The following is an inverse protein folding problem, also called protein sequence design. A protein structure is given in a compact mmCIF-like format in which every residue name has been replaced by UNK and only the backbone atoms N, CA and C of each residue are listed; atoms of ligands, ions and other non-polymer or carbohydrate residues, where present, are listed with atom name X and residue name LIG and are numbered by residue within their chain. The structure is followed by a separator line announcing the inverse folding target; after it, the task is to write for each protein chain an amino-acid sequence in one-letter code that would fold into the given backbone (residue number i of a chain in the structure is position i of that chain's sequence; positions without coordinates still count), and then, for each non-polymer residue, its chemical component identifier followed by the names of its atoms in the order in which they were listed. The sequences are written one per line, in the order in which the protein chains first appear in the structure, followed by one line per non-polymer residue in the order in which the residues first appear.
data_IF_870135246633
#
_entry.id   IF_870135246633
#
_cell.length_a   1.000
_cell.length_b   1.000
_cell.length_c   1.000
_cell.angle_alpha   90.00
_cell.angle_beta   90.00
_cell.angle_gamma   90.00
#
_symmetry.space_group_name_H-M   'P 1'
#
loop_
_entity.id
_entity.type
_entity.pdbx_description
1 polymer ?
#
# COMPACT_ATOMS: atom_id res chain seq x y z
N UNK A 1 11.07 2.39 -36.25
CA UNK A 1 11.29 3.98 -36.53
C UNK A 1 10.99 4.52 -34.65
N UNK A 2 10.45 4.29 -34.06
CA UNK A 2 10.18 4.93 -32.64
C UNK A 2 10.91 4.60 -32.03
N UNK A 3 11.93 3.50 -31.74
CA UNK A 3 12.58 2.47 -31.25
C UNK A 3 14.07 3.04 -31.35
N UNK A 4 14.31 4.38 -32.50
CA UNK A 4 15.03 5.02 -32.86
C UNK A 4 15.15 6.64 -32.19
N UNK A 5 14.23 6.98 -31.59
CA UNK A 5 13.78 8.44 -30.79
C UNK A 5 14.96 7.86 -29.63
N UNK A 6 15.07 9.85 -29.39
CA UNK A 6 15.27 10.14 -27.70
C UNK A 6 14.59 9.43 -27.02
N UNK A 7 15.00 8.63 -25.71
CA UNK A 7 13.99 8.65 -24.70
C UNK A 7 12.89 9.72 -24.55
N UNK A 8 13.21 10.95 -24.40
CA UNK A 8 12.45 11.82 -24.01
C UNK A 8 11.15 11.76 -25.44
N UNK A 9 11.87 11.84 -26.00
CA UNK A 9 10.58 11.81 -26.93
C UNK A 9 9.59 10.52 -27.56
N UNK A 10 10.55 9.62 -27.14
CA UNK A 10 9.43 8.32 -26.67
C UNK A 10 8.64 8.15 -25.70
N UNK A 11 8.82 8.97 -24.21
CA UNK A 11 8.14 9.14 -23.37
C UNK A 11 6.83 10.09 -23.88
N UNK A 12 7.08 11.15 -24.67
CA UNK A 12 6.04 12.09 -24.47
C UNK A 12 5.41 11.22 -25.37
N UNK A 13 5.87 10.62 -27.26
CA UNK A 13 4.61 9.73 -27.42
C UNK A 13 4.03 8.86 -27.04
N UNK A 14 4.67 8.36 -25.53
CA UNK A 14 3.66 7.09 -24.80
C UNK A 14 2.97 8.11 -23.97
N UNK A 15 2.59 9.47 -23.85
CA UNK A 15 1.50 9.62 -23.36
C UNK A 15 -0.10 9.92 -24.22
N UNK A 16 -0.12 9.71 -25.37
CA UNK A 16 -1.29 10.04 -26.17
C UNK A 16 -1.71 8.25 -26.35
N UNK A 17 -1.14 6.83 -26.57
CA UNK A 17 -1.49 5.90 -26.59
C UNK A 17 -2.55 5.33 -25.58
N UNK A 18 -3.60 4.30 -25.77
CA UNK A 18 -4.20 3.81 -24.70
C UNK A 18 -3.10 2.85 -24.16
N UNK A 19 -3.21 2.64 -22.91
CA UNK A 19 -2.23 1.80 -21.94
C UNK A 19 -2.16 0.49 -22.49
N UNK A 20 -3.33 -0.18 -23.27
CA UNK A 20 -2.97 -1.62 -24.04
C UNK A 20 -1.84 -1.01 -25.35
N UNK A 21 -2.13 -0.39 -25.60
CA UNK A 21 -1.05 -0.08 -27.01
C UNK A 21 0.45 0.03 -26.21
N UNK A 22 0.81 0.54 -25.20
CA UNK A 22 2.14 0.94 -24.73
C UNK A 22 2.38 -0.89 -24.08
N UNK A 23 1.37 -1.35 -23.58
CA UNK A 23 1.68 -2.56 -23.33
C UNK A 23 2.27 -3.73 -25.02
N UNK A 24 1.57 -3.24 -25.84
CA UNK A 24 1.81 -3.65 -27.14
C UNK A 24 3.80 -3.26 -27.56
N UNK A 25 3.43 -2.01 -27.34
CA UNK A 25 4.82 -1.20 -28.20
C UNK A 25 6.14 -1.84 -27.24
N UNK A 26 5.87 -2.31 -25.75
CA UNK A 26 6.81 -2.86 -25.11
C UNK A 26 7.62 -4.19 -25.87
N UNK A 27 7.06 -4.78 -26.05
CA UNK A 27 7.28 -6.04 -27.54
C UNK A 27 7.60 -5.69 -28.71
N UNK A 28 7.92 -4.42 -28.84
CA UNK A 28 8.82 -4.16 -30.57
C UNK A 28 10.24 -4.58 -30.28
N UNK A 29 10.92 -4.26 -29.52
CA UNK A 29 12.09 -4.18 -29.56
C UNK A 29 12.52 -4.23 -27.90
N UNK A 30 14.03 -4.61 -27.96
CA UNK A 30 14.63 -4.90 -26.51
C UNK A 30 14.63 -3.65 -25.93
N UNK A 31 15.04 -2.64 -26.72
CA UNK A 31 15.44 -0.98 -26.22
C UNK A 31 13.92 -0.60 -25.47
N UNK A 32 12.85 -1.01 -26.34
CA UNK A 32 11.57 -0.78 -26.04
C UNK A 32 10.92 -1.06 -24.72
N UNK A 33 11.05 -2.56 -24.35
CA UNK A 33 10.59 -3.35 -23.29
C UNK A 33 11.45 -2.32 -22.21
N UNK A 34 12.65 -2.24 -22.36
CA UNK A 34 13.75 -1.64 -21.36
C UNK A 34 13.35 -0.33 -21.00
N UNK A 35 12.45 0.67 -21.74
CA UNK A 35 12.06 2.17 -21.78
C UNK A 35 11.06 1.72 -20.88
N UNK A 36 9.69 1.18 -21.47
CA UNK A 36 8.70 1.29 -21.00
C UNK A 36 8.88 0.46 -19.65
N UNK A 37 9.69 -0.76 -19.05
CA UNK A 37 9.78 -1.28 -17.93
C UNK A 37 10.56 -0.18 -17.30
N UNK A 38 11.54 0.46 -17.21
CA UNK A 38 11.59 1.47 -16.36
C UNK A 38 11.47 2.81 -16.11
N UNK A 39 11.05 3.48 -17.14
CA UNK A 39 9.19 4.44 -16.91
C UNK A 39 8.31 4.41 -16.87
N UNK A 40 7.13 3.24 -17.62
CA UNK A 40 5.76 3.24 -17.45
C UNK A 40 5.51 1.67 -16.91
N UNK A 41 6.20 1.35 -15.96
CA UNK A 41 6.16 -0.56 -15.55
C UNK A 41 4.55 -0.83 -15.90
N UNK A 42 3.70 -0.01 -15.15
CA UNK A 42 2.05 -0.15 -15.15
C UNK A 42 1.93 -0.70 -16.17
N UNK A 43 2.61 -0.23 -17.97
CA UNK A 43 1.54 -0.43 -19.12
C UNK A 43 2.46 -1.99 -19.26
N UNK A 44 2.66 -2.60 -18.19
CA UNK A 44 2.70 -3.83 -18.56
C UNK A 44 2.10 -4.51 -17.23
N UNK A 45 1.89 -3.64 -16.70
CA UNK A 45 1.02 -4.70 -15.52
C UNK A 45 -0.36 -4.25 -16.43
N UNK A 46 -0.86 -5.94 -16.32
CA UNK A 46 -1.96 -6.37 -17.17
C UNK A 46 -2.80 -6.36 -16.15
N UNK A 47 -3.14 -6.27 -15.00
CA UNK A 47 -3.91 -6.14 -13.87
C UNK A 47 -3.72 -5.52 -12.31
N UNK A 48 -4.48 -4.43 -11.89
CA UNK A 48 -3.90 -3.32 -10.58
C UNK A 48 -4.75 -4.06 -9.87
N UNK A 49 -4.50 -4.58 -8.33
CA UNK A 49 -5.21 -4.51 -7.43
C UNK A 49 -5.57 -3.20 -6.69
N UNK A 50 -6.36 -2.41 -6.23
CA UNK A 50 -6.70 -1.29 -6.07
C UNK A 50 -8.03 -1.68 -4.67
N UNK A 51 -8.03 -0.81 -3.74
CA UNK A 51 -9.07 -0.34 -2.71
C UNK A 51 -9.77 0.67 -3.04
N UNK A 52 -11.39 0.96 -3.03
CA UNK A 52 -12.43 1.74 -3.31
C UNK A 52 -12.91 1.70 -2.04
N UNK A 53 -13.15 2.81 -1.66
CA UNK A 53 -13.83 3.32 -0.12
C UNK A 53 -15.47 3.57 -0.92
N UNK A 54 -16.75 3.30 -0.77
CA UNK A 54 -17.34 4.02 -1.00
C UNK A 54 -19.02 4.38 -0.22
N UNK A 55 -19.39 5.12 -0.13
CA UNK A 55 -20.27 6.05 0.53
C UNK A 55 -21.59 5.96 -0.22
N UNK A 56 -22.51 5.30 0.27
CA UNK A 56 -23.97 4.98 -0.03
C UNK A 56 -25.26 5.91 0.57
N UNK A 57 -25.28 6.65 0.97
CA UNK A 57 -26.38 7.11 2.05
C UNK A 57 -25.24 6.59 3.27
N UNK A 58 -26.24 5.91 4.15
CA UNK A 58 -25.57 5.86 5.48
C UNK A 58 -24.63 4.57 5.79
N UNK A 59 -24.29 3.58 4.28
CA UNK A 59 -23.46 2.85 4.21
C UNK A 59 -22.01 3.20 3.86
N UNK A 60 -21.16 2.71 4.05
CA UNK A 60 -20.25 3.04 4.25
C UNK A 60 -19.36 1.39 4.01
N UNK A 61 -18.96 1.15 2.46
CA UNK A 61 -17.90 -0.36 2.29
C UNK A 61 -17.14 -0.17 1.50
N UNK A 62 -15.68 -0.72 2.03
CA UNK A 62 -14.51 -0.98 1.13
C UNK A 62 -14.73 -2.06 0.03
N UNK A 63 -14.88 -1.97 -0.93
CA UNK A 63 -14.24 -2.74 -2.11
C UNK A 63 -12.91 -3.61 -2.54
N UNK A 64 -12.94 -4.56 -2.66
CA UNK A 64 -11.29 -4.74 -3.41
C UNK A 64 -12.00 -5.25 -4.81
N UNK A 65 -11.16 -4.51 -5.67
CA UNK A 65 -11.13 -4.28 -7.18
C UNK A 65 -10.08 -4.25 -7.99
N UNK A 66 -10.46 -5.26 -9.37
CA UNK A 66 -8.97 -5.52 -10.23
C UNK A 66 -9.78 -4.94 -11.17
N UNK A 67 -8.39 -4.07 -11.85
CA UNK A 67 -8.35 -3.04 -12.62
C UNK A 67 -7.89 -3.55 -14.03
N UNK A 68 -8.22 -4.62 -14.57
CA UNK A 68 -7.75 -4.69 -16.08
C UNK A 68 -7.63 -3.75 -17.18
N UNK A 69 -6.57 -3.60 -17.32
CA UNK A 69 -5.97 -2.51 -18.41
C UNK A 69 -5.92 -2.49 -19.62
N UNK A 70 -5.99 -3.65 -20.27
CA UNK A 70 -6.29 -4.62 -21.32
C UNK A 70 -7.85 -4.06 -21.98
N UNK A 71 -9.00 -4.49 -21.10
CA UNK A 71 -9.95 -4.46 -21.28
C UNK A 71 -10.50 -2.96 -20.54
N UNK A 72 -9.81 -2.53 -20.43
CA UNK A 72 -10.31 -1.37 -19.22
C UNK A 72 -11.84 -0.93 -18.76
N UNK A 73 -11.38 -2.21 -17.65
CA UNK A 73 -12.74 -2.61 -16.56
C UNK A 73 -12.16 -2.85 -15.76
N UNK A 74 -13.06 -2.91 -14.75
CA UNK A 74 -12.96 -2.83 -13.11
C UNK A 74 -13.89 -4.12 -12.58
N UNK A 75 -13.51 -5.46 -12.36
CA UNK A 75 -14.12 -6.30 -11.29
C UNK A 75 -13.91 -6.12 -9.90
N UNK A 76 -15.09 -5.81 -9.28
CA UNK A 76 -14.93 -6.24 -7.85
C UNK A 76 -14.96 -8.04 -7.60
N UNK A 77 -14.26 -8.14 -6.95
CA UNK A 77 -13.82 -9.33 -6.61
C UNK A 77 -13.70 -9.71 -5.04
N UNK A 78 -13.76 -8.55 -4.22
CA UNK A 78 -14.16 -8.97 -2.92
C UNK A 78 -14.22 -7.71 -1.82
N UNK A 79 -14.47 -7.62 -0.84
CA UNK A 79 -15.03 -6.81 -0.07
C UNK A 79 -14.36 -6.96 1.40
N UNK A 80 -13.79 -5.83 1.85
CA UNK A 80 -13.82 -6.01 3.55
C UNK A 80 -14.71 -6.50 4.45
N UNK A 81 -15.27 -6.94 5.89
CA UNK A 81 -15.72 -6.87 6.41
C UNK A 81 -15.93 -4.89 7.49
N UNK A 82 -14.74 -4.73 7.62
CA UNK A 82 -14.75 -3.45 8.04
C UNK A 82 -15.10 -2.24 6.80
N UNK A 83 -15.29 -1.17 7.01
CA UNK A 83 -15.29 0.37 6.12
C UNK A 83 -13.87 0.84 6.47
N UNK A 84 -12.84 1.03 5.14
CA UNK A 84 -11.97 1.60 5.76
C UNK A 84 -11.44 2.82 5.35
N UNK A 85 -10.90 3.72 5.65
CA UNK A 85 -10.49 4.51 4.89
C UNK A 85 -8.97 4.53 3.70
N UNK A 86 -9.05 5.61 2.82
CA UNK A 86 -7.71 5.14 1.88
C UNK A 86 -6.71 4.65 2.24
N UNK A 87 -6.33 5.72 3.65
CA UNK A 87 -5.19 5.76 4.08
C UNK A 87 -4.87 4.84 5.20
N UNK A 88 -5.88 3.89 5.38
CA UNK A 88 -5.82 2.42 6.35
C UNK A 88 -5.34 1.10 5.15
N UNK A 89 -4.84 1.48 4.23
CA UNK A 89 -5.05 0.82 3.22
C UNK A 89 -3.72 0.67 2.64
N UNK A 90 -2.92 -0.57 2.56
CA UNK A 90 -1.43 -0.75 1.78
C UNK A 90 -1.70 -1.83 1.18
N UNK A 91 -1.27 -1.54 -0.24
CA UNK A 91 -1.46 -2.69 -1.67
C UNK A 91 -0.23 -3.32 -2.19
N UNK A 92 0.17 -3.98 -2.16
CA UNK A 92 0.80 -4.85 -3.08
C UNK A 92 0.44 -5.35 -4.06
N UNK A 93 1.34 -6.44 -5.32
CA UNK A 93 0.95 -7.00 -6.65
C UNK A 93 -0.25 -7.78 -6.53
N UNK A 94 -0.06 -8.28 -5.03
CA UNK A 94 -0.72 -9.49 -5.22
C UNK A 94 -1.43 -9.42 -3.87
N UNK A 95 -1.24 -8.59 -3.16
CA UNK A 95 -1.88 -8.47 -1.80
C UNK A 95 -2.57 -6.84 -1.10
N UNK A 96 -4.01 -6.71 -0.71
CA UNK A 96 -4.34 -5.63 0.04
C UNK A 96 -4.16 -6.11 1.86
N UNK A 97 -3.71 -4.83 2.12
CA UNK A 97 -3.45 -4.93 3.77
C UNK A 97 -4.66 -3.78 3.95
N UNK A 98 -5.28 -4.09 5.15
CA UNK A 98 -6.32 -3.27 5.62
C UNK A 98 -6.35 -2.97 6.97
N UNK A 99 -6.30 -1.83 8.27
CA UNK A 99 -5.64 -1.81 9.18
C UNK A 99 -6.96 -1.06 9.62
N UNK A 100 -8.09 -1.03 9.98
CA UNK A 100 -9.01 -0.20 10.47
C UNK A 100 -8.96 -0.05 12.53
N UNK A 101 -9.00 1.27 12.12
CA UNK A 101 -8.88 1.52 13.98
C UNK A 101 -10.13 1.95 14.54
N UNK A 102 -11.50 1.89 13.59
CA UNK A 102 -12.77 2.21 14.47
C UNK A 102 -13.19 0.53 14.86
N UNK A 103 -12.71 -0.20 14.28
CA UNK A 103 -13.49 -2.02 14.73
C UNK A 103 -12.54 -2.83 14.86
N UNK A 104 -11.17 -1.77 15.20
CA UNK A 104 -9.85 -2.68 15.69
C UNK A 104 -9.67 -4.41 14.70
N UNK A 105 -9.56 -3.78 13.84
CA UNK A 105 -9.65 -4.92 12.75
C UNK A 105 -8.28 -4.57 11.69
N UNK A 106 -8.02 -6.13 11.48
CA UNK A 106 -6.53 -6.20 10.47
C UNK A 106 -6.99 -7.42 9.68
N UNK A 107 -7.19 -6.76 8.08
CA UNK A 107 -7.93 -7.68 7.63
C UNK A 107 -6.83 -7.58 6.18
N UNK A 108 -6.18 -9.20 5.49
CA UNK A 108 -5.25 -9.46 4.09
C UNK A 108 -6.32 -10.15 3.75
N UNK A 109 -6.40 -9.38 2.25
CA UNK A 109 -6.70 -9.54 1.02
C UNK A 109 -5.81 -10.62 0.34
N UNK A 110 -5.93 -11.98 -0.02
CA UNK A 110 -4.65 -12.34 -1.08
C UNK A 110 -5.01 -12.50 -1.92
N UNK A 111 -4.70 -12.09 -3.59
CA UNK A 111 -5.09 -12.29 -4.82
C UNK A 111 -5.21 -13.77 -5.22
N UNK A 112 -3.95 -14.30 -5.17
CA UNK A 112 -3.90 -15.52 -5.29
C UNK A 112 -5.10 -16.85 -4.76
N UNK A 113 -5.19 -16.41 -3.50
CA UNK A 113 -5.69 -17.60 -2.92
C UNK A 113 -7.66 -17.10 -3.00
N UNK A 114 -7.60 -15.87 -3.40
CA UNK A 114 -8.83 -15.07 -3.28
C UNK A 114 -9.63 -14.74 -1.65
N UNK A 115 -8.72 -15.34 -0.76
CA UNK A 115 -9.40 -15.35 0.87
C UNK A 115 -8.98 -13.88 1.09
N UNK A 116 -9.25 -13.71 2.72
CA UNK A 116 -9.87 -12.33 3.22
C UNK A 116 -9.07 -13.71 4.58
N UNK A 117 -8.11 -13.19 5.15
CA UNK A 117 -7.58 -13.53 6.20
C UNK A 117 -7.17 -12.62 7.93
N UNK A 118 -6.75 -12.55 8.94
CA UNK A 118 -6.78 -11.76 9.77
C UNK A 118 -5.63 -11.61 9.85
N UNK A 119 -5.09 -10.17 9.85
CA UNK A 119 -3.72 -10.36 10.15
C UNK A 119 -3.14 -10.06 11.90
N UNK A 120 -2.07 -9.59 12.11
CA UNK A 120 -2.05 -9.36 13.52
C UNK A 120 -1.81 -8.09 13.72
N UNK A 121 -2.74 -8.40 15.00
CA UNK A 121 -3.37 -6.88 15.96
C UNK A 121 -1.86 -6.01 16.23
N UNK A 122 -2.16 -4.63 15.71
CA UNK A 122 -0.66 -4.03 16.61
C UNK A 122 -1.11 -3.91 17.89
N UNK A 123 0.24 -3.44 18.15
CA UNK A 123 0.34 -3.11 19.52
C UNK A 123 -0.78 -2.01 20.05
N UNK A 124 -1.12 -0.76 19.44
CA UNK A 124 -2.02 0.13 19.47
C UNK A 124 -3.37 0.10 18.38
N UNK A 125 -3.94 0.09 18.70
CA UNK A 125 -4.86 1.06 17.67
C UNK A 125 -4.97 2.42 17.52
N UNK A 126 -4.58 2.70 16.43
CA UNK A 126 -4.49 4.45 16.30
C UNK A 126 -5.52 5.12 15.23
N UNK A 127 -5.77 6.02 15.91
CA UNK A 127 -7.21 6.83 14.77
C UNK A 127 -6.21 7.52 13.37
N UNK A 128 -7.09 7.34 12.53
CA UNK A 128 -6.42 8.12 11.20
C UNK A 128 -4.79 7.72 11.22
N UNK A 129 -4.15 6.86 11.47
CA UNK A 129 -3.03 5.94 11.41
C UNK A 129 -3.36 5.36 9.43
N UNK A 130 -1.56 5.76 9.27
CA UNK A 130 -1.38 5.26 8.08
C UNK A 130 -0.93 4.11 7.66
N UNK A 131 -1.18 3.13 6.66
CA UNK A 131 -0.52 1.53 6.35
C UNK A 131 0.24 2.09 5.14
N UNK A 132 1.78 1.20 5.10
CA UNK A 132 2.22 1.31 4.04
C UNK A 132 2.92 0.23 3.66
N UNK A 133 2.97 -0.21 2.99
CA UNK A 133 4.10 -1.32 2.42
C UNK A 133 5.40 -1.18 1.53
N UNK A 134 6.88 -1.65 2.43
CA UNK A 134 7.40 -1.10 1.69
C UNK A 134 8.89 -2.38 2.18
N UNK A 135 9.71 -2.64 0.89
CA UNK A 135 10.83 -3.81 1.11
C UNK A 135 10.46 -4.85 2.25
N UNK A 136 9.33 -6.15 1.25
CA UNK A 136 8.39 -6.44 2.08
C UNK A 136 7.91 -6.45 3.36
N UNK A 137 7.68 -5.42 4.05
CA UNK A 137 7.24 -4.84 5.17
C UNK A 137 5.84 -3.62 5.51
N UNK A 138 5.00 -4.16 5.87
CA UNK A 138 4.37 -3.77 6.40
C UNK A 138 4.08 -2.89 7.91
N UNK A 139 3.68 -1.12 7.21
CA UNK A 139 3.77 -0.24 8.74
C UNK A 139 2.91 0.15 8.88
N UNK A 140 2.73 0.54 10.07
CA UNK A 140 1.39 1.17 10.42
C UNK A 140 1.94 2.69 11.59
N UNK A 141 2.14 4.00 11.12
CA UNK A 141 2.13 5.20 10.64
C UNK A 141 1.24 5.88 11.72
N UNK A 142 2.08 6.90 12.42
CA UNK A 142 1.35 7.61 13.30
C UNK A 142 -0.39 7.77 13.74
N UNK A 143 -1.07 8.75 13.46
CA UNK A 143 -2.49 8.52 13.81
C UNK A 143 -2.54 9.45 15.20
N UNK A 144 -3.73 8.87 15.90
CA UNK A 144 -4.03 9.54 17.26
C UNK A 144 -4.68 8.41 18.22
N UNK A 145 -4.16 8.57 19.61
CA UNK A 145 -4.64 7.50 20.39
C UNK A 145 -6.04 7.96 20.60
N UNK A 146 -6.78 6.61 20.90
CA UNK A 146 -8.34 6.97 21.15
C UNK A 146 -8.79 7.85 22.01
N UNK A 147 -7.96 7.43 23.42
CA UNK A 147 -8.42 8.33 24.62
C UNK A 147 -7.47 9.73 24.77
N UNK A 148 -6.68 10.33 23.89
CA UNK A 148 -6.04 11.45 24.34
C UNK A 148 -6.41 12.11 22.85
N UNK A 149 -7.83 13.02 23.23
CA UNK A 149 -8.12 14.27 22.16
C UNK A 149 -6.36 15.01 21.57
N UNK A 150 -6.53 15.17 20.59
CA UNK A 150 -5.88 16.02 19.74
C UNK A 150 -4.03 16.05 19.68
N UNK A 151 -3.71 14.56 20.18
CA UNK A 151 -2.60 14.25 20.39
C UNK A 151 -2.21 13.67 18.89
N UNK A 152 -1.80 13.54 17.81
CA UNK A 152 -1.11 12.99 16.93
C UNK A 152 0.32 11.90 17.66
N UNK A 153 0.73 11.37 16.99
CA UNK A 153 1.97 10.21 17.68
C UNK A 153 2.45 10.41 15.85
N UNK A 154 4.25 9.95 16.62
CA UNK A 154 5.05 10.38 15.64
C UNK A 154 5.24 8.61 15.50
N UNK A 155 4.47 7.78 16.31
CA UNK A 155 4.95 6.19 16.22
C UNK A 155 4.66 5.35 14.94
N UNK A 156 5.65 4.56 14.49
CA UNK A 156 5.95 3.37 13.33
C UNK A 156 5.90 1.99 14.16
N UNK A 157 4.75 1.21 13.44
CA UNK A 157 4.75 -0.07 13.90
C UNK A 157 5.08 -0.92 12.74
N UNK A 158 5.84 -2.11 12.91
CA UNK A 158 5.60 -3.02 11.83
C UNK A 158 5.10 -3.91 12.45
N UNK A 159 4.11 -4.29 11.23
CA UNK A 159 3.06 -5.31 11.53
C UNK A 159 3.35 -7.11 10.62
N UNK A 160 5.04 -6.99 10.47
CA UNK A 160 4.84 -8.36 9.78
C UNK A 160 5.66 -9.62 10.66
N UNK A 161 5.68 -10.55 9.88
CA UNK A 161 6.09 -12.10 10.61
C UNK A 161 6.09 -12.37 12.22
N UNK A 162 5.26 -12.22 12.80
CA UNK A 162 4.64 -12.60 14.13
C UNK A 162 5.30 -11.75 14.82
N UNK A 163 6.43 -10.38 14.85
CA UNK A 163 6.77 -9.65 15.77
C UNK A 163 6.27 -8.03 15.46
N UNK A 164 5.54 -7.44 16.27
CA UNK A 164 5.10 -6.06 16.57
C UNK A 164 6.35 -5.47 16.58
N UNK A 165 6.90 -4.60 15.96
CA UNK A 165 7.98 -4.17 16.24
C UNK A 165 7.94 -2.67 16.37
N UNK A 166 8.37 -1.70 17.36
CA UNK A 166 8.14 -0.45 17.35
C UNK A 166 9.49 0.48 16.55
N UNK A 167 9.23 1.23 16.12
CA UNK A 167 10.84 1.68 15.00
C UNK A 167 10.46 3.39 15.69
N UNK A 168 11.36 3.80 16.75
CA UNK A 168 11.99 4.94 16.83
C UNK A 168 12.13 5.70 15.27
N UNK A 169 11.94 6.58 15.29
CA UNK A 169 12.33 7.64 14.17
C UNK A 169 13.21 8.53 14.87
N UNK A 170 14.53 9.55 14.41
CA UNK A 170 14.67 10.74 14.89
C UNK A 170 14.10 11.86 14.39
N UNK A 171 13.71 12.90 14.40
CA UNK A 171 12.95 13.81 14.05
C UNK A 171 14.14 14.71 14.47
N UNK A 172 14.71 15.79 13.31
CA UNK A 172 15.80 16.62 13.45
C UNK A 172 14.75 17.75 13.75
N UNK A 173 15.04 18.71 14.58
CA UNK A 173 14.45 20.31 15.33
C UNK A 173 15.66 21.16 14.55
N UNK A 174 15.43 22.11 14.53
CA UNK A 174 16.24 23.39 13.89
C UNK A 174 17.34 23.29 15.55
N UNK A 175 16.81 23.05 16.48
CA UNK A 175 17.34 22.86 17.78
C UNK A 175 18.57 21.46 18.00
N UNK A 176 18.30 20.41 17.16
CA UNK A 176 19.14 19.20 17.32
C UNK A 176 18.24 17.88 17.41
N UNK A 177 19.13 16.97 17.91
CA UNK A 177 18.50 15.11 18.32
C UNK A 177 17.29 15.43 19.53
N UNK A 178 16.46 15.38 19.70
CA UNK A 178 15.52 14.58 20.59
C UNK A 178 15.51 13.57 20.55
N UNK A 179 15.63 12.67 21.23
CA UNK A 179 15.46 11.39 21.36
C UNK A 179 13.69 11.30 22.56
N UNK A 180 12.76 11.15 22.07
CA UNK A 180 11.57 11.01 22.64
C UNK A 180 11.41 9.38 23.23
N UNK A 181 10.98 8.59 25.00
CA UNK A 181 11.45 7.63 25.20
C UNK A 181 11.21 5.91 24.71
N UNK A 182 12.00 4.97 24.48
CA UNK A 182 11.49 3.70 24.13
C UNK A 182 10.18 3.26 25.44
N UNK A 183 9.89 2.45 25.59
CA UNK A 183 9.67 1.53 25.97
C UNK A 183 9.72 0.32 24.95
N UNK A 184 10.71 -0.66 25.46
CA UNK A 184 10.99 -2.02 25.17
C UNK A 184 10.41 -3.25 26.10
N UNK A 185 9.55 -3.72 25.37
CA UNK A 185 8.80 -4.54 25.98
C UNK A 185 8.77 -6.13 25.27
N UNK A 186 9.86 -6.72 26.12
CA UNK A 186 10.13 -8.64 25.29
C UNK A 186 11.41 -8.72 24.18
N UNK A 187 12.33 -8.71 24.90
CA UNK A 187 13.97 -9.51 24.81
C UNK A 187 13.27 -11.08 25.76
N UNK A 188 12.59 -11.86 24.77
CA UNK A 188 12.68 -13.30 25.45
C UNK A 188 12.27 -14.08 24.71
N UNK A 189 12.85 -14.21 24.01
CA UNK A 189 12.94 -15.57 22.48
C UNK A 189 13.92 -16.04 21.25
N UNK A 190 15.43 -14.83 22.13
CA UNK A 190 16.43 -15.22 20.91
C UNK A 190 17.73 -15.94 21.35
N UNK A 191 17.77 -16.39 22.54
CA UNK A 191 18.54 -17.89 23.31
C UNK A 191 17.52 -18.93 23.06
N UNK A 192 17.72 -19.71 21.77
CA UNK A 192 18.00 -21.01 21.27
C UNK A 192 18.31 -21.88 20.60
#
# INVERSE_FOLDING_TARGET
MLANLPVEMILLVCQYPEFKDLGQLAWTSNRMMRIIKRYLPMALERKTLFYIPYENGNIWKGRICLFDSHTISVEQIAKFTSYLWPWEVATTKDKIFAVGSWDESFEIFDLITRQITKGLDPLEWRDHAFVTYFKDKLYHLGGKYPDEIWKDTDRVDLLMDGIVRHIDYQTMSENGLKLKRFQNEFLSELHH
#
